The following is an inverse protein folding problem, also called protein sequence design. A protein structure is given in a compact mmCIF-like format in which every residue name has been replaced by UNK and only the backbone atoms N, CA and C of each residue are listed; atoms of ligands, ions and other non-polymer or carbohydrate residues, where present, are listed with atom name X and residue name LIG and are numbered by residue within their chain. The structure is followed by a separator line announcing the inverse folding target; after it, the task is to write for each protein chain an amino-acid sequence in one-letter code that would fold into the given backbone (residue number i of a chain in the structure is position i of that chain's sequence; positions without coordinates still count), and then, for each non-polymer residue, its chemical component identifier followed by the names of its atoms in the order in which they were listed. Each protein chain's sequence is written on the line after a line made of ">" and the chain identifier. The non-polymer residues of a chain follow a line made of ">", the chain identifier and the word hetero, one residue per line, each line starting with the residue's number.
data_IF_211491930991
#
_entry.id   IF_211491930991
#
_cell.length_a   1.000
_cell.length_b   1.000
_cell.length_c   1.000
_cell.angle_alpha   90.00
_cell.angle_beta   90.00
_cell.angle_gamma   90.00
#
_symmetry.space_group_name_H-M   'P 1'
#
loop_
_entity.id
_entity.type
_entity.pdbx_description
1 polymer ?
#
# COMPACT_ATOMS: atom_id res chain seq x y z
N UNK A 1 -28.73 14.19 70.53
CA UNK A 1 -28.52 13.98 69.59
C UNK A 1 -27.22 14.09 68.40
N UNK A 2 -26.92 12.73 68.14
CA UNK A 2 -25.61 13.15 67.65
C UNK A 2 -25.64 12.88 65.90
N UNK A 3 -25.66 13.78 65.26
CA UNK A 3 -25.66 13.31 63.39
C UNK A 3 -24.30 12.64 63.23
N UNK A 4 -24.60 11.98 62.76
CA UNK A 4 -22.97 11.20 61.37
C UNK A 4 -24.03 11.36 60.29
N UNK A 5 -22.93 12.17 59.61
CA UNK A 5 -22.97 12.28 58.18
C UNK A 5 -22.00 11.39 57.27
N UNK A 6 -22.32 10.79 56.78
CA UNK A 6 -21.76 9.87 55.98
C UNK A 6 -20.93 10.55 54.70
N UNK A 7 -19.95 10.29 54.58
CA UNK A 7 -19.03 11.10 53.42
C UNK A 7 -19.48 10.05 52.37
N UNK A 8 -19.81 9.71 51.32
CA UNK A 8 -19.75 8.93 50.04
C UNK A 8 -18.74 9.39 49.24
N UNK A 9 -17.39 8.89 49.02
CA UNK A 9 -16.73 9.14 48.38
C UNK A 9 -16.89 8.41 46.88
N UNK A 10 -17.02 8.77 45.76
CA UNK A 10 -17.13 8.31 44.39
C UNK A 10 -16.03 8.77 44.01
N UNK A 11 -15.25 7.86 44.03
CA UNK A 11 -14.01 7.32 43.10
C UNK A 11 -14.88 7.22 41.78
N UNK A 12 -14.73 8.65 40.37
CA UNK A 12 -15.18 8.38 39.46
C UNK A 12 -13.58 7.50 38.82
N UNK A 13 -13.47 6.61 38.32
CA UNK A 13 -13.10 5.26 37.43
C UNK A 13 -13.14 6.01 36.69
N UNK A 14 -12.02 7.18 35.77
CA UNK A 14 -11.88 7.46 33.91
C UNK A 14 -11.17 6.57 34.00
N UNK A 15 -11.79 5.34 33.01
CA UNK A 15 -10.93 4.38 32.31
C UNK A 15 -10.55 5.10 30.99
N UNK A 16 -9.40 5.57 30.34
CA UNK A 16 -9.07 6.43 29.43
C UNK A 16 -8.52 5.19 28.45
N UNK A 17 -10.08 5.21 28.06
CA UNK A 17 -9.99 4.15 26.33
C UNK A 17 -9.16 5.23 25.32
N UNK A 18 -7.64 4.28 25.52
CA UNK A 18 -7.26 4.65 24.03
C UNK A 18 -7.77 4.21 23.11
N UNK A 19 -8.21 5.21 21.85
CA UNK A 19 -9.19 4.51 20.66
C UNK A 19 -7.82 3.63 20.48
N UNK A 20 -8.60 2.21 19.82
CA UNK A 20 -7.57 1.48 19.33
C UNK A 20 -7.45 1.30 17.92
N UNK A 21 -6.45 1.52 17.29
CA UNK A 21 -5.99 1.73 15.67
C UNK A 21 -7.08 0.59 14.82
N UNK A 22 -7.21 1.28 13.97
CA UNK A 22 -8.11 0.29 12.75
C UNK A 22 -7.57 -0.63 11.99
N UNK A 23 -7.65 -1.54 12.11
CA UNK A 23 -6.93 -2.89 10.98
C UNK A 23 -6.72 -1.93 9.35
N UNK A 24 -8.02 -1.16 8.80
CA UNK A 24 -7.99 -0.69 7.96
C UNK A 24 -7.51 0.41 7.28
N UNK A 25 -7.79 0.84 5.68
CA UNK A 25 -7.32 2.06 5.31
C UNK A 25 -8.05 2.98 5.96
N UNK A 26 -7.29 4.00 6.60
CA UNK A 26 -7.85 5.53 7.10
C UNK A 26 -8.66 6.34 6.06
N UNK A 27 -7.68 6.79 4.62
CA UNK A 27 -7.87 7.66 3.79
C UNK A 27 -7.00 7.55 2.76
N UNK A 28 -7.22 7.97 1.25
CA UNK A 28 -6.68 7.87 0.62
C UNK A 28 -5.92 9.07 0.08
N UNK A 29 -4.35 9.42 -0.18
CA UNK A 29 -3.74 10.90 -0.23
C UNK A 29 -4.03 11.00 -1.72
N UNK A 30 -3.16 10.10 -2.38
CA UNK A 30 -3.16 10.65 -3.98
C UNK A 30 -4.19 9.24 -4.67
N UNK A 31 -4.61 9.98 -6.12
CA UNK A 31 -5.03 8.71 -7.53
C UNK A 31 -5.19 9.46 -8.60
N UNK A 32 -3.79 8.50 -9.25
CA UNK A 32 -4.22 9.19 -10.64
C UNK A 32 -4.17 7.72 -11.61
N UNK A 33 -5.09 7.74 -12.02
CA UNK A 33 -5.27 6.77 -12.63
C UNK A 33 -4.88 6.84 -14.08
N UNK A 34 -4.11 5.45 -14.86
CA UNK A 34 -3.02 5.27 -15.99
C UNK A 34 -4.72 5.14 -17.11
N UNK A 35 -4.74 5.62 -18.41
CA UNK A 35 -6.00 5.37 -19.38
C UNK A 35 -6.49 3.82 -18.85
N UNK A 36 -7.83 3.67 -19.29
CA UNK A 36 -8.57 1.82 -18.97
C UNK A 36 -9.57 1.84 -19.12
N UNK A 37 -10.61 0.79 -19.47
CA UNK A 37 -12.05 0.76 -19.63
C UNK A 37 -12.42 0.46 -18.36
N UNK A 38 -12.35 0.50 -17.13
CA UNK A 38 -13.19 1.39 -16.13
C UNK A 38 -12.84 2.19 -15.12
N UNK A 39 -11.84 3.16 -16.00
CA UNK A 39 -11.53 4.48 -15.39
C UNK A 39 -12.71 5.15 -15.35
N UNK A 40 -12.83 6.24 -14.41
CA UNK A 40 -14.15 7.00 -14.17
C UNK A 40 -15.74 6.47 -13.85
N UNK A 41 -15.08 5.35 -13.89
CA UNK A 41 -16.62 4.05 -13.08
C UNK A 41 -15.95 3.72 -12.09
N UNK A 42 -14.88 3.18 -11.96
CA UNK A 42 -14.31 2.50 -10.43
C UNK A 42 -13.54 3.25 -9.87
N UNK A 43 -13.56 4.45 -9.34
CA UNK A 43 -14.77 5.37 -8.56
C UNK A 43 -15.06 6.01 -10.02
N UNK A 44 -16.30 5.87 -9.24
CA UNK A 44 -17.45 7.28 -10.74
C UNK A 44 -16.93 8.74 -10.59
N UNK A 45 -15.87 8.87 -11.42
CA UNK A 45 -15.29 10.46 -11.59
C UNK A 45 -16.09 10.83 -13.10
N UNK A 46 -16.10 12.15 -12.96
CA UNK A 46 -16.46 13.40 -13.74
C UNK A 46 -15.19 14.08 -14.08
N UNK A 47 -15.82 15.02 -15.21
CA UNK A 47 -14.98 16.12 -15.71
C UNK A 47 -14.76 17.66 -14.41
N UNK A 48 -15.68 17.41 -13.39
CA UNK A 48 -15.44 18.05 -12.35
C UNK A 48 -14.73 17.91 -11.47
N UNK A 49 -13.89 16.36 -11.20
CA UNK A 49 -13.44 16.21 -10.29
C UNK A 49 -12.18 16.87 -9.98
N UNK A 50 -11.36 17.26 -8.61
CA UNK A 50 -10.14 17.20 -8.72
C UNK A 50 -9.19 16.15 -8.43
N UNK A 51 -7.83 15.85 -8.11
CA UNK A 51 -6.95 15.38 -7.37
C UNK A 51 -7.80 14.97 -6.09
N UNK A 52 -7.74 15.79 -4.95
CA UNK A 52 -8.51 15.98 -3.70
C UNK A 52 -10.17 15.23 -3.86
N UNK A 53 -10.89 15.48 -4.63
CA UNK A 53 -12.10 14.93 -4.94
C UNK A 53 -12.19 13.68 -5.64
N UNK A 54 -11.25 13.29 -6.48
CA UNK A 54 -10.94 11.92 -6.74
C UNK A 54 -10.08 10.97 -5.52
N UNK A 55 -9.22 11.25 -4.83
CA UNK A 55 -8.72 10.70 -3.78
C UNK A 55 -9.87 10.71 -2.38
N UNK A 56 -11.01 11.05 -2.39
CA UNK A 56 -12.12 11.05 -1.67
C UNK A 56 -13.01 9.97 -1.82
N UNK A 57 -13.22 10.06 -3.70
CA UNK A 57 -13.79 9.39 -3.90
C UNK A 57 -12.79 7.31 -3.45
N UNK A 58 -12.11 7.42 -3.88
CA UNK A 58 -11.38 6.29 -3.58
C UNK A 58 -11.30 5.62 -2.11
N UNK A 59 -10.84 7.07 -0.76
CA UNK A 59 -11.58 6.62 0.02
C UNK A 59 -12.74 5.92 0.45
N UNK A 60 -14.12 6.21 0.32
CA UNK A 60 -15.47 6.29 0.55
C UNK A 60 -15.71 4.66 -0.12
N UNK A 61 -14.63 3.77 -1.02
CA UNK A 61 -14.51 2.97 -1.77
C UNK A 61 -13.65 1.93 -0.85
N UNK A 62 -12.24 2.22 -0.56
CA UNK A 62 -11.79 1.23 0.17
C UNK A 62 -11.44 1.35 1.90
N UNK A 63 -11.63 2.63 2.61
CA UNK A 63 -11.47 2.72 3.81
C UNK A 63 -12.58 2.46 5.00
N UNK A 64 -11.95 1.71 5.91
CA UNK A 64 -12.46 1.45 7.05
C UNK A 64 -12.99 0.03 7.34
N UNK A 65 -13.09 -0.92 6.14
CA UNK A 65 -13.39 -1.63 5.98
C UNK A 65 -12.49 -2.80 4.81
N UNK A 66 -12.53 -4.09 5.12
CA UNK A 66 -11.33 -5.55 4.64
C UNK A 66 -11.27 -4.91 3.06
N UNK A 67 -12.61 -4.94 2.30
CA UNK A 67 -13.11 -5.47 1.03
C UNK A 67 -14.31 -4.64 0.95
N UNK A 68 -14.43 -4.04 1.31
CA UNK A 68 -15.65 -2.82 0.68
C UNK A 68 -16.00 -2.44 -0.80
N UNK A 69 -15.19 -2.05 -1.58
CA UNK A 69 -15.26 -1.32 -2.49
C UNK A 69 -13.76 -2.20 -3.60
N UNK A 70 -13.88 -1.63 -4.65
CA UNK A 70 -12.80 -1.92 -5.82
C UNK A 70 -12.18 -0.38 -6.58
N UNK A 71 -11.09 -0.09 -6.89
CA UNK A 71 -10.87 0.91 -7.45
C UNK A 71 -9.92 0.19 -8.37
N UNK A 72 -9.83 1.23 -10.10
CA UNK A 72 -9.07 0.52 -10.96
C UNK A 72 -7.89 1.76 -10.59
N UNK A 73 -6.74 1.31 -11.73
CA UNK A 73 -5.55 2.03 -11.70
C UNK A 73 -5.46 2.15 -13.15
N UNK A 74 -6.11 1.18 -14.12
CA UNK A 74 -5.88 1.76 -14.79
C UNK A 74 -4.41 0.71 -15.93
N UNK A 75 -4.09 1.03 -16.97
CA UNK A 75 -2.90 0.83 -17.83
C UNK A 75 -1.82 0.87 -16.90
N UNK A 76 -0.87 0.56 -17.49
CA UNK A 76 0.72 0.97 -16.82
C UNK A 76 0.87 2.44 -16.36
N UNK A 77 1.38 2.44 -14.97
CA UNK A 77 1.74 3.45 -13.92
C UNK A 77 0.92 4.14 -13.47
N UNK A 78 -0.43 3.88 -13.66
CA UNK A 78 -1.85 4.44 -12.80
C UNK A 78 -1.63 3.88 -11.27
N UNK A 79 -1.39 4.72 -10.29
CA UNK A 79 -1.33 4.32 -8.63
C UNK A 79 -2.38 5.22 -8.00
N UNK A 80 -2.38 4.43 -7.04
CA UNK A 80 -2.85 5.14 -5.54
C UNK A 80 -2.21 5.06 -4.23
N UNK A 81 -2.28 6.07 -3.81
CA UNK A 81 -1.37 6.46 -2.53
C UNK A 81 -2.44 6.23 -1.38
N UNK A 82 -2.06 5.84 -0.30
CA UNK A 82 -3.07 5.71 1.00
C UNK A 82 -2.26 5.49 2.40
N UNK A 83 -2.73 5.65 3.39
CA UNK A 83 -2.55 5.47 4.67
C UNK A 83 -3.63 4.65 5.74
N UNK A 84 -2.95 4.06 7.03
CA UNK A 84 -3.82 3.68 8.08
C UNK A 84 -4.03 5.02 8.99
N UNK A 85 -4.46 4.65 9.95
CA UNK A 85 -4.97 6.23 10.94
C UNK A 85 -3.35 6.16 12.06
N UNK A 86 -2.28 5.09 11.65
CA UNK A 86 -1.44 4.96 12.64
C UNK A 86 -0.01 4.41 11.24
N UNK A 87 1.28 4.82 11.69
CA UNK A 87 2.09 3.80 10.98
C UNK A 87 2.04 2.83 11.30
N UNK A 88 2.01 1.62 9.91
CA UNK A 88 2.45 0.37 9.95
C UNK A 88 3.84 0.14 10.66
N UNK A 89 3.79 -1.14 11.47
CA UNK A 89 4.96 -1.19 12.33
C UNK A 89 5.89 -2.51 11.23
N UNK A 90 6.82 -2.53 10.95
CA UNK A 90 7.88 -3.35 10.64
C UNK A 90 8.12 -4.41 11.73
N UNK A 91 7.41 -5.68 11.81
CA UNK A 91 7.81 -6.76 12.23
C UNK A 91 8.67 -7.97 11.65
N UNK A 92 9.68 -8.07 12.81
CA UNK A 92 10.94 -8.95 11.95
C UNK A 92 9.99 -10.25 11.31
N UNK A 93 10.63 -10.57 10.23
CA UNK A 93 10.65 -12.00 9.31
C UNK A 93 8.99 -12.18 10.03
N UNK A 94 7.97 -11.52 9.52
CA UNK A 94 6.59 -11.61 9.38
C UNK A 94 5.85 -10.25 8.42
N UNK A 95 5.39 -11.26 7.28
CA UNK A 95 4.22 -10.33 7.03
C UNK A 95 3.61 -8.63 7.65
N UNK A 96 4.19 -7.84 7.05
CA UNK A 96 3.77 -6.25 8.27
C UNK A 96 1.93 -5.87 7.16
N UNK A 97 1.71 -5.97 6.40
CA UNK A 97 0.26 -5.83 5.91
C UNK A 97 -0.35 -6.24 4.67
N UNK A 98 -1.03 -6.18 4.24
CA UNK A 98 -1.96 -6.66 2.63
C UNK A 98 -2.53 -5.76 2.12
N UNK A 99 -2.76 -5.95 0.98
CA UNK A 99 -3.41 -4.87 0.19
C UNK A 99 -4.32 -6.48 -0.82
N UNK A 100 -5.44 -6.21 -1.03
CA UNK A 100 -6.29 -7.01 -1.54
C UNK A 100 -6.76 -6.22 -3.19
N UNK A 101 -6.43 -7.27 -3.96
CA UNK A 101 -6.95 -7.38 -5.44
C UNK A 101 -8.45 -7.81 -5.84
N UNK A 102 -8.18 -8.05 -7.35
CA UNK A 102 -9.44 -8.77 -7.61
C UNK A 102 -9.24 -10.13 -8.03
N UNK A 103 -8.06 -10.60 -8.32
CA UNK A 103 -7.63 -11.57 -9.05
C UNK A 103 -8.25 -13.18 -8.98
N UNK A 104 -8.16 -13.85 -10.10
CA UNK A 104 -8.55 -14.98 -9.93
C UNK A 104 -7.43 -15.55 -10.20
N UNK A 105 -7.81 -17.44 -10.90
CA UNK A 105 -6.27 -18.01 -11.37
C UNK A 105 -6.58 -17.91 -12.96
N UNK A 106 -5.73 -17.40 -13.57
CA UNK A 106 -5.22 -17.42 -15.02
C UNK A 106 -5.92 -16.07 -15.09
N UNK A 107 -6.43 -14.83 -14.33
CA UNK A 107 -6.67 -13.04 -14.08
C UNK A 107 -5.71 -12.43 -12.80
N UNK A 108 -4.47 -12.65 -13.19
CA UNK A 108 -3.19 -11.79 -13.25
C UNK A 108 -3.03 -10.47 -13.28
N UNK A 109 -3.24 -9.41 -12.82
CA UNK A 109 -2.97 -7.71 -13.60
C UNK A 109 -1.93 -7.31 -12.48
N UNK A 110 -0.71 -7.74 -11.99
CA UNK A 110 0.19 -7.31 -10.71
C UNK A 110 0.43 -5.84 -10.09
N UNK A 111 -0.12 -4.98 -9.44
CA UNK A 111 0.68 -3.96 -9.15
C UNK A 111 1.92 -3.69 -8.12
N UNK A 112 2.69 -3.23 -8.23
CA UNK A 112 4.23 -3.07 -7.43
C UNK A 112 3.85 -2.53 -6.25
N UNK A 113 3.71 -2.98 -5.39
CA UNK A 113 3.86 -1.82 -3.61
C UNK A 113 5.09 -1.07 -3.52
N UNK A 114 4.92 0.20 -3.29
CA UNK A 114 6.24 1.30 -2.58
C UNK A 114 5.33 1.41 -1.50
N UNK A 115 6.69 1.77 -0.47
CA UNK A 115 6.14 1.86 1.38
C UNK A 115 7.04 3.48 1.16
N UNK A 116 6.70 4.24 2.18
CA UNK A 116 6.98 5.26 2.85
C UNK A 116 6.45 6.00 4.34
N UNK A 117 8.19 6.13 4.90
CA UNK A 117 8.11 6.67 6.34
C UNK A 117 7.84 7.96 6.26
N UNK A 118 7.00 9.19 6.79
CA UNK A 118 6.98 10.38 7.16
C UNK A 118 8.17 10.58 7.93
N UNK A 119 9.33 11.38 7.78
CA UNK A 119 10.23 11.32 8.20
C UNK A 119 10.61 12.65 8.35
N UNK A 120 10.23 13.81 7.78
CA UNK A 120 9.62 15.28 8.14
C UNK A 120 8.56 15.37 8.62
N UNK A 121 7.68 14.27 9.35
CA UNK A 121 6.29 14.27 10.25
C UNK A 121 5.19 15.36 10.05
N UNK A 122 5.16 16.14 8.77
CA UNK A 122 4.57 16.56 7.67
C UNK A 122 3.15 15.98 7.55
N UNK A 123 2.98 14.67 7.61
CA UNK A 123 1.48 13.87 7.30
C UNK A 123 1.29 14.08 5.69
N UNK A 124 2.24 14.05 5.15
CA UNK A 124 1.98 13.99 3.45
C UNK A 124 3.03 12.77 2.85
N UNK A 125 2.32 12.22 2.01
CA UNK A 125 3.37 11.29 0.95
C UNK A 125 4.38 11.77 0.14
N UNK A 126 4.94 12.95 1.19
CA UNK A 126 6.12 13.74 0.04
C UNK A 126 7.64 13.71 0.34
N UNK A 127 8.18 12.20 1.07
CA UNK A 127 8.94 11.86 1.56
C UNK A 127 9.74 10.70 0.15
N UNK A 128 10.35 9.91 1.00
CA UNK A 128 11.12 9.06 0.27
C UNK A 128 10.73 7.64 0.23
N UNK A 129 10.39 7.71 -1.45
CA UNK A 129 9.38 6.21 -1.69
C UNK A 129 10.42 4.98 -2.09
N UNK A 130 10.13 3.87 -1.58
CA UNK A 130 11.20 2.76 -1.24
C UNK A 130 9.76 1.43 -2.02
N UNK A 131 10.11 0.61 -3.08
CA UNK A 131 9.85 -0.18 -4.28
C UNK A 131 9.93 -1.42 -2.55
N UNK A 132 8.70 -2.32 -2.83
CA UNK A 132 9.12 -3.57 -1.87
C UNK A 132 9.22 -4.56 -2.83
N UNK A 133 10.55 -5.26 -3.22
CA UNK A 133 10.59 -6.66 -3.96
C UNK A 133 10.49 -7.59 -3.74
N UNK A 134 9.95 -8.19 -4.82
CA UNK A 134 9.30 -9.26 -5.42
C UNK A 134 9.72 -10.35 -6.21
N UNK A 135 9.31 -11.29 -6.33
CA UNK A 135 9.40 -12.58 -7.20
C UNK A 135 10.10 -12.40 -8.66
N UNK A 136 9.85 -11.25 -9.34
CA UNK A 136 10.14 -11.16 -10.74
C UNK A 136 11.43 -10.58 -10.56
N UNK A 137 12.37 -10.36 -9.27
CA UNK A 137 13.80 -10.05 -9.44
C UNK A 137 14.67 -11.25 -9.21
N UNK A 138 13.78 -11.72 -9.34
CA UNK A 138 15.05 -13.12 -9.28
C UNK A 138 14.25 -14.18 -10.57
N UNK A 139 13.20 -14.52 -10.37
CA UNK A 139 12.66 -15.56 -11.79
C UNK A 139 12.90 -14.56 -12.94
N UNK A 140 12.72 -13.19 -13.09
CA UNK A 140 12.33 -13.02 -14.69
C UNK A 140 13.57 -11.66 -15.04
N UNK A 141 14.94 -12.09 -14.18
CA UNK A 141 15.87 -11.17 -14.89
C UNK A 141 16.32 -11.67 -16.06
N UNK A 142 16.24 -10.00 -16.53
CA UNK A 142 16.50 -9.52 -17.88
C UNK A 142 15.12 -9.21 -18.72
N UNK A 143 14.19 -9.29 -18.01
CA UNK A 143 12.81 -9.46 -18.49
C UNK A 143 12.11 -7.80 -17.92
N UNK A 144 12.54 -7.37 -16.46
CA UNK A 144 12.13 -6.60 -15.48
C UNK A 144 13.20 -5.20 -16.18
N UNK A 145 11.91 -4.22 -16.64
CA UNK A 145 13.07 -3.13 -16.67
C UNK A 145 12.63 -2.12 -15.70
N UNK A 146 13.91 -2.01 -15.08
CA UNK A 146 13.43 -0.28 -14.13
C UNK A 146 13.88 0.87 -14.46
N UNK A 147 13.33 1.89 -13.91
CA UNK A 147 13.78 2.97 -14.48
C UNK A 147 13.04 3.31 -15.54
N UNK A 148 11.62 2.92 -15.72
CA UNK A 148 11.24 2.77 -16.96
C UNK A 148 10.12 3.83 -16.86
N UNK A 149 9.73 4.43 -17.92
CA UNK A 149 8.70 5.80 -18.16
C UNK A 149 7.94 5.64 -18.98
N UNK A 150 6.92 6.00 -19.32
CA UNK A 150 5.71 5.91 -20.14
C UNK A 150 4.95 7.81 -19.91
N UNK A 151 4.26 7.82 -21.45
CA UNK A 151 3.87 9.32 -21.30
C UNK A 151 2.39 8.62 -22.79
N UNK A 152 1.18 8.75 -21.75
CA UNK A 152 -0.48 9.03 -22.64
C UNK A 152 -0.52 10.48 -22.91
N UNK A 153 -0.58 10.27 -24.09
CA UNK A 153 -1.61 11.60 -24.42
C UNK A 153 -3.07 11.61 -24.58
N UNK A 154 -3.80 12.34 -23.88
CA UNK A 154 -5.47 12.44 -24.14
C UNK A 154 -5.99 12.39 -25.55
N UNK A 155 -6.31 11.64 -26.07
CA UNK A 155 -7.22 11.53 -27.05
C UNK A 155 -8.65 11.21 -27.14
N UNK A 156 -9.34 11.98 -27.12
CA UNK A 156 -10.94 12.13 -26.48
C UNK A 156 -11.52 10.99 -27.28
N UNK A 157 -11.94 10.11 -26.73
CA UNK A 157 -13.43 9.04 -27.69
C UNK A 157 -12.72 8.17 -28.49
N UNK A 158 -11.55 8.23 -28.07
CA UNK A 158 -10.62 7.25 -29.57
C UNK A 158 -9.42 6.65 -28.71
N UNK A 159 -8.79 5.35 -28.97
CA UNK A 159 -7.59 4.73 -28.59
C UNK A 159 -6.37 5.34 -27.51
N UNK A 160 -5.55 5.45 -26.56
CA UNK A 160 -5.46 6.38 -25.95
C UNK A 160 -3.55 6.23 -26.44
N UNK A 161 -2.97 7.00 -27.18
CA UNK A 161 -1.72 6.68 -27.50
C UNK A 161 -0.54 7.24 -26.83
N UNK A 162 0.61 6.17 -26.53
CA UNK A 162 1.66 6.20 -25.45
C UNK A 162 2.72 6.24 -25.91
N UNK A 163 3.98 6.32 -25.40
CA UNK A 163 5.28 6.51 -25.77
C UNK A 163 6.34 6.35 -24.92
N UNK A 164 7.45 5.32 -24.90
CA UNK A 164 7.91 4.96 -23.39
C UNK A 164 9.35 5.71 -23.73
N UNK A 165 10.25 5.50 -22.80
CA UNK A 165 11.50 5.67 -22.80
C UNK A 165 12.54 4.74 -22.99
N UNK A 166 11.99 3.58 -23.67
CA UNK A 166 12.46 2.69 -24.57
C UNK A 166 13.07 2.73 -26.16
N UNK A 167 11.82 3.59 -26.06
CA UNK A 167 11.27 4.17 -27.69
C UNK A 167 10.47 3.80 -28.57
N UNK A 168 9.67 2.72 -27.66
CA UNK A 168 8.57 2.10 -28.23
C UNK A 168 7.45 3.24 -28.25
N UNK A 169 6.27 2.91 -28.70
CA UNK A 169 5.00 3.67 -28.95
C UNK A 169 3.80 2.45 -29.10
N UNK A 170 2.71 2.65 -28.74
CA UNK A 170 1.53 2.08 -28.73
C UNK A 170 0.30 2.88 -28.02
N UNK A 171 -0.97 2.08 -27.94
CA UNK A 171 -2.26 2.83 -27.85
C UNK A 171 -2.86 1.93 -26.54
N UNK A 172 -3.67 2.34 -25.60
CA UNK A 172 -4.34 1.72 -24.80
C UNK A 172 -5.90 1.45 -25.62
N UNK A 173 -5.90 0.50 -25.86
CA UNK A 173 -7.12 0.56 -27.48
C UNK A 173 -8.56 0.26 -26.68
N UNK A 174 -9.41 0.70 -27.11
CA UNK A 174 -10.95 0.90 -26.62
C UNK A 174 -11.67 -0.19 -26.45
N UNK A 175 -12.06 -1.05 -25.49
CA UNK A 175 -13.27 -2.31 -26.24
C UNK A 175 -14.14 -2.01 -26.15
N UNK A 176 -14.74 -1.20 -27.41
CA UNK A 176 -15.76 -0.45 -27.06
C UNK A 176 -17.01 -1.84 -27.93
N UNK A 177 -18.37 -1.24 -28.44
CA UNK A 177 -19.17 -2.54 -28.93
C UNK A 177 -19.72 -3.61 -28.22
N UNK A 178 -19.76 -4.78 -28.68
CA UNK A 178 -20.20 -5.88 -27.47
C UNK A 178 -19.96 -5.95 -26.46
N UNK A 179 -18.71 -5.57 -25.86
CA UNK A 179 -18.45 -5.97 -24.95
C UNK A 179 -18.95 -4.47 -23.36
N UNK A 180 -19.39 -3.85 -24.14
CA UNK A 180 -20.16 -2.47 -22.91
C UNK A 180 -19.06 -1.58 -21.81
N UNK A 181 -18.11 -1.14 -22.80
CA UNK A 181 -17.63 -0.44 -22.30
C UNK A 181 -17.29 1.39 -23.04
N UNK A 182 -17.94 1.91 -23.29
CA UNK A 182 -18.61 3.44 -24.14
C UNK A 182 -17.69 4.38 -23.22
N UNK A 183 -17.82 4.37 -22.25
CA UNK A 183 -17.09 5.59 -21.33
C UNK A 183 -15.77 6.14 -21.63
N UNK A 184 -15.28 7.39 -21.38
CA UNK A 184 -13.94 8.01 -21.41
C UNK A 184 -12.84 7.08 -20.77
N UNK A 185 -12.04 6.53 -21.34
CA UNK A 185 -10.44 5.90 -21.14
C UNK A 185 -9.83 6.78 -20.37
N UNK A 186 -9.39 8.32 -20.90
CA UNK A 186 -8.76 9.07 -19.99
C UNK A 186 -9.13 9.37 -19.33
N UNK A 187 -8.97 9.54 -17.82
CA UNK A 187 -9.11 10.34 -16.29
C UNK A 187 -9.47 11.22 -16.95
N UNK A 188 -11.18 11.62 -16.84
CA UNK A 188 -12.09 13.03 -17.19
C UNK A 188 -11.68 14.58 -16.35
N UNK A 189 -10.88 14.50 -14.92
CA UNK A 189 -10.17 15.41 -15.08
C UNK A 189 -9.25 16.03 -15.08
N UNK A 190 -8.43 14.92 -15.96
CA UNK A 190 -6.97 15.34 -16.05
C UNK A 190 -7.25 15.58 -17.78
N UNK A 191 -6.90 17.23 -18.19
CA UNK A 191 -6.64 17.41 -19.16
C UNK A 191 -5.34 17.68 -19.97
N UNK A 192 -4.31 16.90 -19.80
CA UNK A 192 -2.80 17.41 -20.22
C UNK A 192 -1.94 15.60 -20.22
N UNK A 193 -1.27 15.27 -20.72
CA UNK A 193 -0.48 14.38 -20.60
C UNK A 193 0.04 13.63 -19.60
N UNK A 194 -0.16 11.86 -19.21
CA UNK A 194 0.20 11.80 -17.75
C UNK A 194 1.47 11.01 -18.19
N UNK A 195 2.71 11.07 -17.64
CA UNK A 195 4.22 10.60 -17.62
C UNK A 195 3.86 9.91 -16.27
N UNK A 196 4.05 8.56 -16.30
CA UNK A 196 4.69 7.94 -14.83
C UNK A 196 5.69 6.94 -15.25
N UNK A 197 6.44 6.81 -14.39
CA UNK A 197 7.60 6.31 -13.82
C UNK A 197 7.68 4.94 -12.90
N UNK A 198 8.81 4.35 -12.98
CA UNK A 198 8.66 3.03 -12.09
C UNK A 198 9.34 1.86 -12.40
N UNK A 199 8.95 0.33 -12.31
CA UNK A 199 9.45 -0.37 -12.61
C UNK A 199 8.42 -1.32 -13.42
N UNK A 200 8.97 -1.81 -15.24
CA UNK A 200 7.70 -2.11 -15.67
C UNK A 200 8.01 -4.26 -15.42
N UNK A 201 7.16 -4.78 -15.02
CA UNK A 201 7.07 -5.76 -15.23
C UNK A 201 6.82 -7.01 -16.64
N UNK A 202 7.16 -8.35 -16.77
CA UNK A 202 7.39 -8.88 -18.19
C UNK A 202 5.42 -8.77 -18.55
N UNK A 203 5.32 -8.95 -19.84
CA UNK A 203 4.26 -8.95 -20.02
C UNK A 203 3.51 -10.65 -19.36
N UNK A 204 2.93 -11.23 -18.64
CA UNK A 204 2.23 -12.54 -18.63
C UNK A 204 0.78 -12.42 -18.95
N UNK A 205 0.61 -12.68 -20.05
CA UNK A 205 -0.93 -12.73 -20.96
C UNK A 205 -0.79 -13.61 -22.09
N UNK A 206 -1.24 -14.77 -22.33
CA UNK A 206 -0.91 -15.29 -23.44
C UNK A 206 -2.07 -15.63 -23.97
N UNK A 207 -2.85 -16.46 -25.17
CA UNK A 207 -3.98 -16.44 -25.62
C UNK A 207 -3.54 -17.94 -26.03
N UNK A 208 -4.99 -18.68 -25.13
CA UNK A 208 -4.53 -20.25 -25.01
C UNK A 208 -4.97 -21.36 -26.10
N UNK A 209 -5.02 -22.41 -26.12
CA UNK A 209 -5.14 -23.15 -27.47
C UNK A 209 -6.80 -23.83 -27.35
N UNK A 210 -7.06 -23.08 -26.07
CA UNK A 210 -8.84 -22.79 -25.67
C UNK A 210 -9.53 -21.63 -25.94
N UNK A 211 -9.13 -20.80 -26.38
CA UNK A 211 -9.79 -19.43 -27.16
C UNK A 211 -9.89 -18.66 -25.93
N UNK A 212 -9.21 -18.70 -24.63
CA UNK A 212 -9.11 -17.78 -24.12
C UNK A 212 -7.52 -17.34 -23.33
N UNK A 213 -7.85 -15.76 -23.05
CA UNK A 213 -6.60 -14.79 -22.59
C UNK A 213 -6.40 -15.83 -21.30
N UNK A 214 -5.09 -15.64 -20.66
CA UNK A 214 -4.73 -16.16 -19.52
C UNK A 214 -3.76 -15.17 -19.22
N UNK A 215 -3.72 -15.13 -17.86
CA UNK A 215 -2.54 -13.47 -17.60
C UNK A 215 -2.00 -14.60 -16.52
N UNK A 216 -0.82 -14.93 -16.06
CA UNK A 216 0.10 -15.67 -15.67
C UNK A 216 -0.06 -14.75 -14.28
N UNK A 217 -0.07 -15.89 -12.83
CA UNK A 217 0.80 -15.02 -11.62
C UNK A 217 1.94 -15.00 -11.36
N UNK A 218 2.85 -14.01 -11.24
CA UNK A 218 4.12 -13.84 -10.51
C UNK A 218 4.06 -14.95 -8.75
N UNK A 219 5.08 -15.15 -7.88
CA UNK A 219 5.06 -15.77 -6.88
C UNK A 219 4.45 -15.34 -5.79
N UNK A 220 5.02 -14.21 -5.85
CA UNK A 220 4.76 -13.22 -4.58
C UNK A 220 5.40 -11.57 -4.63
N UNK A 221 4.95 -10.79 -3.83
CA UNK A 221 5.21 -9.87 -3.68
C UNK A 221 4.65 -8.41 -4.67
N UNK A 222 3.16 -8.81 -5.17
CA UNK A 222 2.55 -7.70 -5.84
C UNK A 222 0.85 -7.73 -5.50
N UNK A 223 0.39 -6.81 -5.74
CA UNK A 223 -1.11 -6.65 -6.18
C UNK A 223 -2.04 -7.24 -6.72
N UNK A 224 -3.42 -7.64 -6.74
CA UNK A 224 -3.64 -8.07 -7.80
C UNK A 224 -3.54 -8.97 -8.49
N UNK A 225 -2.39 -10.24 -8.12
CA UNK A 225 -1.46 -10.93 -8.78
C UNK A 225 -1.73 -12.18 -8.84
N UNK A 226 -2.40 -12.93 -7.33
CA UNK A 226 -2.85 -13.79 -6.79
C UNK A 226 -4.50 -13.76 -6.03
N UNK A 227 -5.32 -15.06 -6.06
CA UNK A 227 -6.17 -14.65 -5.18
C UNK A 227 -6.05 -14.22 -4.23
N UNK A 228 -7.05 -13.29 -3.38
CA UNK A 228 -6.76 -12.94 -1.93
C UNK A 228 -6.43 -13.88 -0.52
N UNK A 229 -7.07 -14.95 -1.00
CA UNK A 229 -6.60 -16.32 -0.26
C UNK A 229 -5.35 -17.47 -0.33
N UNK A 230 -4.79 -16.48 -1.72
CA UNK A 230 -3.51 -17.17 -1.54
C UNK A 230 -2.22 -16.22 -1.27
N UNK A 231 -2.51 -14.70 -0.89
CA UNK A 231 -1.75 -13.75 -0.53
C UNK A 231 -1.08 -14.11 1.03
N UNK A 232 0.51 -13.62 1.08
CA UNK A 232 0.40 -14.06 2.19
C UNK A 232 0.94 -12.26 2.83
N UNK A 233 0.56 -11.44 1.83
CA UNK A 233 0.87 -10.31 2.38
C UNK A 233 2.35 -9.24 2.21
N UNK A 234 2.66 -8.55 2.58
CA UNK A 234 3.45 -7.66 2.41
C UNK A 234 4.67 -7.36 3.39
N UNK A 235 6.01 -7.53 3.67
CA UNK A 235 6.95 -7.44 4.42
C UNK A 235 8.17 -6.10 4.11
N UNK A 236 7.94 -5.22 5.01
CA UNK A 236 8.90 -3.98 4.87
C UNK A 236 10.06 -4.28 4.68
N UNK A 237 10.65 -5.79 5.02
CA UNK A 237 12.05 -5.58 4.86
C UNK A 237 12.31 -6.14 3.53
N UNK A 238 11.39 -5.92 2.82
CA UNK A 238 11.65 -6.54 1.30
C UNK A 238 11.87 -4.83 0.49
N UNK A 239 11.70 -3.87 1.23
CA UNK A 239 12.37 -2.45 0.70
C UNK A 239 13.33 -2.59 0.19
N UNK A 240 13.22 -1.60 -1.27
CA UNK A 240 14.63 -1.50 -2.12
C UNK A 240 14.83 -0.08 -2.81
N UNK A 241 15.98 0.48 -2.55
CA UNK A 241 16.33 1.98 -3.04
C UNK A 241 16.16 1.46 -4.64
N UNK A 242 16.23 3.00 -4.96
CA UNK A 242 16.39 3.22 -6.50
C UNK A 242 17.52 2.23 -7.59
N UNK A 243 18.56 1.46 -6.49
CA UNK A 243 18.92 0.59 -7.27
C UNK A 243 19.22 -0.69 -6.94
N UNK A 244 17.64 -1.59 -6.26
CA UNK A 244 17.73 -2.53 -5.59
C UNK A 244 18.10 -2.86 -4.61
N UNK A 245 19.19 -1.97 -3.95
CA UNK A 245 19.41 -2.48 -2.77
C UNK A 245 18.65 -2.25 -1.33
N UNK A 246 18.63 -3.15 -0.58
CA UNK A 246 17.71 -3.40 0.54
C UNK A 246 18.12 -2.34 1.56
N UNK A 247 16.55 -2.04 2.13
CA UNK A 247 16.70 -0.95 2.81
C UNK A 247 15.91 -1.35 4.51
N UNK A 248 16.53 -1.02 5.57
CA UNK A 248 15.95 -1.22 6.39
C UNK A 248 15.06 -0.17 7.18
N UNK A 249 13.70 -0.34 6.99
CA UNK A 249 12.96 0.84 7.79
C UNK A 249 12.15 0.19 8.94
N UNK A 250 11.70 0.81 10.16
CA UNK A 250 11.51 0.58 11.36
C UNK A 250 9.57 0.57 10.67
N UNK A 251 9.12 1.20 10.20
CA UNK A 251 7.88 1.56 10.65
C UNK A 251 7.84 1.89 8.40
N UNK A 252 6.39 2.47 8.91
CA UNK A 252 5.95 2.94 7.03
C UNK A 252 4.81 3.96 7.57
N UNK A 253 4.13 5.16 6.88
CA UNK A 253 3.15 6.09 7.09
C UNK A 253 2.40 5.90 6.00
N UNK A 254 2.68 5.31 4.96
CA UNK A 254 2.39 5.34 3.65
C UNK A 254 2.75 4.32 2.53
N UNK A 255 1.63 4.20 1.79
CA UNK A 255 1.42 2.89 0.78
C UNK A 255 1.08 3.14 -0.94
N UNK A 256 1.84 3.22 -1.41
CA UNK A 256 1.14 3.15 -2.91
C UNK A 256 1.86 2.17 -3.63
N UNK A 257 0.41 2.02 -4.84
CA UNK A 257 0.11 0.68 -5.03
C UNK A 257 0.19 1.35 -6.86
N UNK A 258 0.84 0.68 -7.57
CA UNK A 258 0.71 1.26 -9.27
C UNK A 258 0.73 0.12 -10.33
N UNK A 259 -0.28 -0.04 -11.35
CA UNK A 259 -0.19 -0.88 -12.37
C UNK A 259 1.28 -1.16 -12.78
N UNK A 260 1.53 -2.53 -13.02
CA UNK A 260 3.37 -2.42 -12.99
C UNK A 260 3.54 -3.22 -14.51
N UNK A 261 2.54 -3.55 -15.40
CA UNK A 261 2.47 -3.92 -16.59
C UNK A 261 1.98 -3.45 -17.79
N UNK A 262 2.42 -3.41 -18.51
CA UNK A 262 2.03 -2.29 -19.88
C UNK A 262 1.62 -3.32 -20.96
N UNK A 263 0.60 -4.38 -20.95
CA UNK A 263 0.46 -5.48 -21.53
C UNK A 263 -1.50 -5.19 -22.07
N UNK A 264 -2.12 -6.01 -23.05
CA UNK A 264 -3.21 -6.14 -23.46
C UNK A 264 -3.58 -6.96 -23.99
N UNK A 265 -4.83 -7.73 -24.17
CA UNK A 265 -5.29 -9.08 -24.46
C UNK A 265 -6.51 -8.76 -25.80
N UNK A 266 -6.01 -8.60 -26.64
CA UNK A 266 -7.09 -8.06 -28.12
C UNK A 266 -7.57 -9.33 -28.59
N UNK A 267 -8.49 -8.97 -29.16
CA UNK A 267 -9.40 -9.62 -30.12
C UNK A 267 -8.35 -10.92 -30.73
N UNK A 268 -9.34 -11.92 -31.02
CA UNK A 268 -10.01 -12.30 -30.27
C UNK A 268 -10.79 -12.47 -28.44
N UNK A 269 -11.96 -12.80 -28.34
CA UNK A 269 -12.66 -12.63 -26.40
C UNK A 269 -11.40 -11.57 -25.83
N UNK A 270 -11.75 -10.28 -26.42
CA UNK A 270 -10.95 -9.27 -26.01
C UNK A 270 -11.35 -8.89 -24.39
N UNK A 271 -10.43 -9.00 -23.47
CA UNK A 271 -10.29 -8.20 -22.13
C UNK A 271 -10.33 -7.47 -22.07
N UNK A 272 -9.34 -6.12 -22.91
CA UNK A 272 -8.94 -5.01 -22.54
C UNK A 272 -7.41 -4.47 -22.46
N UNK A 273 -6.75 -3.34 -21.57
CA UNK A 273 -5.23 -3.36 -21.00
C UNK A 273 -5.48 -4.35 -19.98
N UNK A 274 -4.61 -4.62 -19.18
CA UNK A 274 -4.28 -5.00 -17.82
C UNK A 274 -4.03 -3.75 -16.78
N UNK A 275 -5.66 -3.75 -16.21
CA UNK A 275 -5.26 -2.57 -14.94
C UNK A 275 -4.98 -3.13 -13.46
N UNK A 276 -4.30 -2.95 -12.52
CA UNK A 276 -4.63 -3.23 -11.41
C UNK A 276 -5.61 -3.11 -10.69
N UNK A 277 -6.05 -4.42 -9.81
CA UNK A 277 -7.72 -3.22 -9.11
C UNK A 277 -7.41 -3.26 -7.82
N UNK A 278 -7.78 -2.04 -6.54
CA UNK A 278 -7.15 -2.03 -5.36
C UNK A 278 -8.88 -2.18 -5.21
N UNK A 279 -8.23 -3.57 -3.48
CA UNK A 279 -10.11 -3.42 -2.82
C UNK A 279 -10.00 -3.11 -1.54
N UNK A 280 -9.12 -3.31 -0.89
CA UNK A 280 -8.70 -2.50 0.16
C UNK A 280 -6.90 -2.66 0.53
N UNK A 281 -6.84 -2.58 2.12
CA UNK A 281 -5.70 -3.12 2.53
C UNK A 281 -6.01 -3.09 4.18
N UNK A 282 -4.85 -3.59 4.75
CA UNK A 282 -5.16 -4.11 6.21
C UNK A 282 -3.70 -4.51 6.78
N UNK A 283 -3.72 -3.50 8.00
CA UNK A 283 -2.23 -4.09 8.82
C UNK A 283 -2.64 -4.94 9.68
N UNK A 284 -1.76 -5.84 9.46
CA UNK A 284 -1.31 -7.36 10.21
C UNK A 284 -1.12 -6.97 11.68
N UNK A 285 -0.57 -6.04 12.66
CA UNK A 285 0.16 -5.88 13.47
C UNK A 285 -0.65 -4.44 14.53
N UNK A 286 -1.47 -3.85 14.57
CA UNK A 286 -2.56 -3.24 14.59
C UNK A 286 -2.50 -2.53 16.08
N UNK A 287 -1.35 -3.24 16.46
CA UNK A 287 -1.47 -2.90 18.33
C UNK A 287 0.28 -3.08 18.64
N UNK A 288 1.32 -3.84 17.26
CA UNK A 288 2.64 -3.72 17.36
C UNK A 288 2.54 -2.06 17.31
N UNK A 289 3.92 -1.94 18.76
CA UNK A 289 5.02 -0.71 18.96
C UNK A 289 6.02 -0.77 18.55
N UNK A 290 7.01 0.33 17.92
CA UNK A 290 8.01 0.77 18.08
C UNK A 290 8.73 -0.20 19.50
N UNK A 291 9.60 -1.29 18.75
CA UNK A 291 10.73 -1.65 19.72
C UNK A 291 12.07 -0.17 19.82
N UNK A 292 11.87 0.62 20.61
CA UNK A 292 12.72 1.17 21.20
C UNK A 292 14.54 0.88 21.01
N UNK A 293 14.80 1.31 20.33
CA UNK A 293 16.55 1.14 20.14
C UNK A 293 17.06 0.76 21.38
N UNK A 294 17.93 -0.17 21.81
CA UNK A 294 18.63 -0.52 22.98
C UNK A 294 19.30 0.95 23.48
N UNK A 295 18.98 1.41 24.33
CA UNK A 295 19.72 2.25 25.06
C UNK A 295 21.35 2.60 24.84
N UNK A 296 20.98 3.38 23.78
CA UNK A 296 22.52 4.24 23.18
C UNK A 296 23.21 5.19 24.37
N UNK A 297 23.95 5.23 24.87
CA UNK A 297 24.53 5.92 26.06
C UNK A 297 25.10 7.20 26.08
N UNK A 298 24.30 8.07 24.70
CA UNK A 298 24.14 8.99 24.59
C UNK A 298 22.73 10.06 24.50
N UNK A 299 21.50 9.21 24.79
CA UNK A 299 20.75 10.33 25.29
C UNK A 299 20.87 10.58 27.00
N UNK A 300 20.55 11.07 27.57
CA UNK A 300 20.80 11.46 29.33
C UNK A 300 19.46 11.05 29.30
N UNK A 301 19.18 9.73 30.07
CA UNK A 301 18.18 8.80 30.23
C UNK A 301 18.78 8.02 31.27
N UNK A 302 18.77 8.52 32.71
CA UNK A 302 18.91 8.06 33.58
C UNK A 302 17.92 7.50 34.19
N UNK A 303 18.46 5.45 34.19
CA UNK A 303 17.59 4.34 34.54
C UNK A 303 17.32 4.87 35.95
N UNK A 304 16.21 5.71 36.17
CA UNK A 304 15.10 5.42 37.10
C UNK A 304 14.72 3.73 38.21
N UNK A 305 14.13 2.42 37.13
CA UNK A 305 14.39 1.96 37.73
C UNK A 305 13.96 0.34 36.69
N UNK A 306 13.89 -0.69 36.95
CA UNK A 306 14.39 -1.65 35.81
C UNK A 306 13.14 -2.64 36.38
N UNK A 307 12.39 -3.49 35.90
CA UNK A 307 11.70 -4.42 35.86
C UNK A 307 11.27 -5.52 34.91
N UNK A 308 11.16 -6.89 35.77
CA UNK A 308 10.88 -8.29 34.92
C UNK A 308 9.58 -7.84 33.93
N UNK A 309 9.27 -8.24 33.12
CA UNK A 309 7.91 -8.04 32.01
C UNK A 309 6.94 -8.52 33.19
N UNK A 310 7.27 -9.71 34.42
CA UNK A 310 5.91 -9.75 35.09
C UNK A 310 5.89 -9.10 36.22
N UNK A 311 6.05 -7.19 35.95
CA UNK A 311 6.18 -6.29 36.49
C UNK A 311 7.08 -6.17 37.98
N UNK A 312 8.05 -7.46 38.33
CA UNK A 312 8.81 -7.50 39.58
C UNK A 312 9.79 -6.45 39.60
N UNK A 313 10.19 -5.35 40.52
CA UNK A 313 11.21 -4.52 40.17
C UNK A 313 12.92 -5.19 40.21
N UNK A 314 14.07 -4.91 39.47
CA UNK A 314 15.34 -5.31 39.85
C UNK A 314 16.04 -4.78 39.59
N UNK A 315 17.73 -4.77 39.90
CA UNK A 315 18.60 -4.06 40.26
C UNK A 315 19.35 -3.91 38.47
N UNK A 316 19.36 -4.25 38.36
CA UNK A 316 20.09 -4.96 36.85
C UNK A 316 19.20 -5.45 35.59
N UNK A 317 19.64 -4.52 34.66
CA UNK A 317 19.16 -5.61 33.06
C UNK A 317 19.48 -7.02 33.26
N UNK A 318 18.00 -7.87 32.75
CA UNK A 318 18.86 -9.58 33.04
C UNK A 318 18.46 -9.80 31.46
N UNK A 319 19.43 -10.81 31.26
CA UNK A 319 18.59 -11.70 29.80
C UNK A 319 17.52 -12.07 29.27
N UNK A 320 17.26 -11.46 28.24
CA UNK A 320 15.77 -10.94 27.83
C UNK A 320 14.96 -9.57 28.21
N UNK A 321 13.93 -9.92 27.69
CA UNK A 321 13.10 -8.48 27.68
C UNK A 321 13.05 -7.98 29.07
N UNK A 322 13.66 -6.77 29.48
CA UNK A 322 12.92 -5.66 30.36
C UNK A 322 12.44 -5.00 30.18
N UNK A 323 12.15 -4.27 31.69
CA UNK A 323 10.88 -3.36 30.86
C UNK A 323 11.74 -1.72 32.09
N UNK A 324 12.42 -0.82 31.54
CA UNK A 324 13.27 0.55 32.28
C UNK A 324 12.31 1.57 32.04
N UNK A 325 12.29 1.91 33.10
CA UNK A 325 11.90 3.93 33.50
C UNK A 325 12.76 4.35 33.67
N UNK A 326 12.37 5.70 33.02
CA UNK A 326 13.65 6.92 32.45
C UNK A 326 13.24 7.76 34.12
N UNK A 327 14.32 8.86 33.40
CA UNK A 327 14.14 9.97 34.79
C UNK A 327 13.11 11.06 34.02
N UNK A 328 13.12 10.99 32.35
CA UNK A 328 12.53 11.95 31.75
C UNK A 328 10.80 11.25 32.07
N UNK A 329 10.57 10.17 32.65
CA UNK A 329 9.03 9.64 32.53
C UNK A 329 8.74 8.83 31.76
N UNK A 330 9.43 8.13 30.75
CA UNK A 330 9.39 7.30 29.43
C UNK A 330 9.72 5.76 30.24
N UNK A 331 8.69 5.06 29.60
CA UNK A 331 8.94 3.60 29.71
C UNK A 331 9.45 2.86 28.16
N UNK A 332 10.47 2.16 28.97
CA UNK A 332 10.96 1.46 27.62
C UNK A 332 11.22 0.27 27.26
N UNK A 333 10.89 -0.92 27.06
CA UNK A 333 10.88 -2.42 26.69
C UNK A 333 12.53 -2.33 25.94
N UNK A 334 13.43 -3.53 27.11
CA UNK A 334 14.61 -3.09 26.70
C UNK A 334 15.24 -5.30 26.33
N UNK A 335 15.59 -5.47 25.47
CA UNK A 335 16.29 -6.73 24.97
C UNK A 335 17.57 -6.67 25.21
N UNK A 336 17.96 -8.13 26.54
CA UNK A 336 19.31 -8.07 26.25
C UNK A 336 19.63 -9.48 26.05
N UNK A 337 20.67 -9.36 24.90
CA UNK A 337 20.96 -10.68 24.47
C UNK A 337 21.49 -11.70 25.18
#
# INVERSE_FOLDING_TARGET
>A
MKRFYLSMAFVSLSALGFAQNSLYIKAVDEYVPAPGQFVNELPKLSENDTPETAAQACTKELAGEKQKGVVTLGAYGGYITFHFDHPVINVEGAPDFVVYGNAFDGSSEPGIVMVMKDENGNGKPDDTWYELSGSADVDSIGKVIYKYEITYTPNPMQPIPWTDNQGHSGAVQRVGGDYGHFQEYYPLWINKPLTFKGTLLPKNSYFNSQGWWVQNALRYGYVDNLPNEKTEGFNIENAVDANRKPVKLDQIDFVRVYCAVNDQCPKPNWVGELSTEVKGAEDLHPTADKIDAPLNSNEETTVMAIYTIEGKQIKELQRGLNIVKLANGKVRKVLVK
#
